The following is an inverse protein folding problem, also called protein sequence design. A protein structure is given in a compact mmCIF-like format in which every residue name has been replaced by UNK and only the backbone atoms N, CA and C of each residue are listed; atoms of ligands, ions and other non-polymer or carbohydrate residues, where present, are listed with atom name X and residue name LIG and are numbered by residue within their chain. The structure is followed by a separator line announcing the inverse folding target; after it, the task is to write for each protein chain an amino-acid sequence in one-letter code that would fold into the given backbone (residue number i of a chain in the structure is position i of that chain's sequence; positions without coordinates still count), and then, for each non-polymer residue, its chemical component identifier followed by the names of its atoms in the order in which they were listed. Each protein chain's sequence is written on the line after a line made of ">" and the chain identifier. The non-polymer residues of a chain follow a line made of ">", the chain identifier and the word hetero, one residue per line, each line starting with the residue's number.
data_IF_166164700026
#
_entry.id   IF_166164700026
#
_cell.length_a   1.000
_cell.length_b   1.000
_cell.length_c   1.000
_cell.angle_alpha   90.00
_cell.angle_beta   90.00
_cell.angle_gamma   90.00
#
_symmetry.space_group_name_H-M   'P 1'
#
loop_
_entity.id
_entity.type
_entity.pdbx_description
1 polymer ?
#
# COMPACT_ATOMS: atom_id res chain seq x y z
N UNK A 1 -19.67 12.37 10.70
CA UNK A 1 -19.55 13.66 10.91
C UNK A 1 -19.90 14.29 9.17
N UNK A 2 -19.85 15.56 8.53
CA UNK A 2 -19.67 16.01 7.32
C UNK A 2 -18.42 15.61 6.86
N UNK A 3 -18.47 15.74 5.37
CA UNK A 3 -17.39 15.56 5.06
C UNK A 3 -16.02 17.22 4.38
N UNK A 4 -15.22 16.74 5.51
CA UNK A 4 -13.92 18.12 5.52
C UNK A 4 -13.33 17.60 4.16
N UNK A 5 -12.76 18.78 3.80
CA UNK A 5 -12.53 19.22 2.03
C UNK A 5 -10.93 19.57 2.54
N UNK A 6 -9.79 18.49 1.64
CA UNK A 6 -8.64 18.84 2.09
C UNK A 6 -8.32 19.58 0.68
N UNK A 7 -7.26 20.56 1.42
CA UNK A 7 -6.93 21.40 0.02
C UNK A 7 -5.40 21.35 -0.02
N UNK A 8 -4.95 20.68 -1.54
CA UNK A 8 -3.22 21.08 -1.83
C UNK A 8 -3.47 21.77 -3.78
N UNK A 9 -2.18 21.87 -3.21
CA UNK A 9 -1.43 22.92 -4.39
C UNK A 9 -0.71 21.52 -5.59
N UNK A 10 -0.78 22.36 -6.91
CA UNK A 10 0.35 21.36 -8.13
C UNK A 10 1.43 20.36 -7.62
N UNK A 11 1.98 20.59 -5.82
CA UNK A 11 3.22 20.05 -5.72
C UNK A 11 2.84 19.07 -5.16
N UNK A 12 1.39 18.53 -4.78
CA UNK A 12 0.85 17.40 -4.03
C UNK A 12 1.54 16.48 -4.75
N UNK A 13 0.92 16.35 -6.17
CA UNK A 13 1.66 15.20 -6.96
C UNK A 13 2.92 14.27 -6.93
N UNK A 14 3.91 15.59 -6.99
CA UNK A 14 4.91 15.20 -6.57
C UNK A 14 5.87 14.48 -5.27
N UNK A 15 4.99 14.87 -4.20
CA UNK A 15 5.21 14.34 -3.06
C UNK A 15 5.04 12.23 -3.54
N UNK A 16 3.86 12.30 -4.00
CA UNK A 16 3.64 10.79 -4.13
C UNK A 16 5.07 10.30 -5.15
N UNK A 17 6.17 11.17 -5.62
CA UNK A 17 6.99 10.26 -5.85
C UNK A 17 7.51 9.52 -4.71
N UNK A 18 7.97 9.66 -3.72
CA UNK A 18 8.13 9.50 -2.34
C UNK A 18 7.46 7.44 -2.02
N UNK A 19 5.96 7.77 -2.16
CA UNK A 19 5.48 6.81 -2.08
C UNK A 19 5.41 6.06 -2.89
N UNK A 20 5.19 5.77 -3.87
CA UNK A 20 5.43 5.37 -5.22
C UNK A 20 6.79 4.42 -5.45
N UNK A 21 7.98 5.16 -5.29
CA UNK A 21 9.13 4.55 -5.46
C UNK A 21 10.17 4.18 -4.56
N UNK A 22 9.20 4.90 -3.13
CA UNK A 22 10.43 4.08 -1.95
C UNK A 22 9.76 3.34 -0.92
N UNK A 23 8.44 3.37 -1.09
CA UNK A 23 7.42 2.67 -0.26
C UNK A 23 6.92 1.75 -1.14
N UNK A 24 5.89 1.72 -1.74
CA UNK A 24 5.27 1.29 -3.16
C UNK A 24 6.39 -0.02 -4.19
N UNK A 25 7.52 0.74 -4.38
CA UNK A 25 8.72 -0.25 -5.09
C UNK A 25 7.99 -0.25 -6.13
N UNK A 26 6.98 0.30 -6.92
CA UNK A 26 6.52 0.49 -7.83
C UNK A 26 8.42 0.74 -9.09
N UNK A 27 7.87 0.19 -10.18
CA UNK A 27 9.38 0.38 -11.23
C UNK A 27 8.35 0.48 -12.96
N UNK A 28 9.32 0.66 -13.99
CA UNK A 28 8.60 1.11 -15.14
C UNK A 28 8.14 -0.05 -15.76
N UNK A 29 8.90 -1.50 -15.34
CA UNK A 29 8.90 -2.95 -15.64
C UNK A 29 7.89 -3.50 -15.17
N UNK A 30 7.18 -2.53 -14.12
CA UNK A 30 6.02 -3.61 -12.61
C UNK A 30 4.50 -2.71 -13.29
N UNK A 31 3.67 -4.01 -12.77
CA UNK A 31 2.50 -3.74 -12.68
C UNK A 31 1.83 -3.40 -11.28
N UNK A 32 1.44 -2.24 -10.95
CA UNK A 32 1.35 -1.91 -9.46
C UNK A 32 -0.17 -1.72 -9.03
N UNK A 33 -0.64 -3.06 -8.32
CA UNK A 33 -2.36 -3.22 -8.00
C UNK A 33 -2.68 -2.35 -6.75
N UNK A 34 -3.23 -1.62 -6.37
CA UNK A 34 -3.61 -0.92 -5.27
C UNK A 34 -5.60 -1.21 -4.82
N UNK A 35 -5.89 -2.21 -3.90
CA UNK A 35 -7.25 -1.78 -3.62
C UNK A 35 -7.27 -0.86 -2.64
N UNK A 36 -8.71 0.13 -3.17
CA UNK A 36 -8.97 1.05 -2.24
C UNK A 36 -10.27 1.65 -3.07
N UNK A 37 -11.26 2.08 -2.08
CA UNK A 37 -11.95 2.81 -2.59
C UNK A 37 -11.97 4.10 -3.50
N UNK A 38 -11.86 4.58 -4.63
CA UNK A 38 -11.90 5.77 -5.31
C UNK A 38 -12.11 7.16 -4.75
N UNK A 39 -13.25 7.02 -3.46
CA UNK A 39 -13.41 8.23 -2.49
C UNK A 39 -12.25 8.60 -2.09
N UNK A 40 -11.45 7.45 -1.77
CA UNK A 40 -10.05 7.57 -0.82
C UNK A 40 -9.26 8.79 -1.18
N UNK A 41 -8.19 8.91 -0.86
CA UNK A 41 -7.05 9.69 -0.97
C UNK A 41 -5.96 8.36 -1.51
N UNK A 42 -6.42 7.21 -0.80
CA UNK A 42 -5.28 6.24 -1.06
C UNK A 42 -5.49 5.77 -2.38
N UNK A 43 -6.38 5.57 -3.47
CA UNK A 43 -6.67 5.69 -4.53
C UNK A 43 -5.63 6.16 -5.68
N UNK A 44 -5.74 7.42 -4.95
CA UNK A 44 -4.69 8.56 -5.68
C UNK A 44 -3.06 8.09 -5.62
N UNK A 45 -2.91 7.45 -4.07
CA UNK A 45 -1.35 7.44 -3.75
C UNK A 45 -1.30 5.88 -4.79
N UNK A 46 -2.32 5.13 -5.09
CA UNK A 46 -1.72 4.05 -5.48
C UNK A 46 -2.22 3.67 -6.73
N UNK A 47 -3.13 4.65 -7.50
CA UNK A 47 -3.50 4.22 -9.02
C UNK A 47 -2.84 5.58 -9.52
N UNK A 48 -2.21 6.39 -9.19
CA UNK A 48 -2.57 7.88 -10.42
C UNK A 48 -0.74 8.33 -10.31
N UNK A 49 -0.68 9.49 -9.20
CA UNK A 49 0.49 10.31 -9.15
C UNK A 49 1.48 9.65 -9.15
N UNK A 50 2.00 8.88 -7.85
CA UNK A 50 3.72 8.46 -7.71
C UNK A 50 3.51 7.00 -8.86
N UNK A 51 2.55 6.60 -9.35
CA UNK A 51 2.72 5.72 -10.13
C UNK A 51 3.30 6.11 -11.56
N UNK A 52 2.46 6.70 -12.10
CA UNK A 52 2.70 7.90 -13.49
C UNK A 52 3.87 8.22 -13.22
N UNK A 53 4.53 8.94 -11.97
CA UNK A 53 5.96 9.42 -12.20
C UNK A 53 7.44 8.67 -12.21
N UNK A 54 6.65 7.22 -11.59
CA UNK A 54 7.16 6.50 -11.91
C UNK A 54 7.17 5.45 -12.96
N UNK A 55 6.40 6.61 -14.20
CA UNK A 55 6.64 5.24 -15.43
C UNK A 55 5.63 3.99 -15.18
N UNK A 56 5.59 3.25 -13.83
CA UNK A 56 5.25 1.94 -13.58
C UNK A 56 3.29 2.50 -14.05
N UNK A 57 3.06 0.50 -14.84
CA UNK A 57 2.05 0.54 -15.12
C UNK A 57 0.87 0.30 -13.86
N UNK A 58 -0.13 0.34 -13.94
CA UNK A 58 -1.22 0.45 -12.47
C UNK A 58 -2.33 -0.42 -13.07
N UNK A 59 -2.75 -1.59 -12.36
CA UNK A 59 -4.09 -2.62 -12.72
C UNK A 59 -4.56 -2.11 -12.09
N UNK A 60 -6.11 -1.74 -13.01
CA UNK A 60 -7.33 -1.40 -12.40
C UNK A 60 -8.16 -2.76 -12.28
N UNK A 61 -9.05 -2.91 -11.10
CA UNK A 61 -9.94 -4.26 -11.22
C UNK A 61 -11.27 -3.61 -10.71
N UNK A 62 -12.46 -3.37 -11.42
CA UNK A 62 -13.58 -2.88 -11.11
C UNK A 62 -14.45 -4.34 -10.51
N UNK A 63 -14.86 -4.14 -9.26
CA UNK A 63 -15.68 -4.50 -7.95
C UNK A 63 -16.61 -4.42 -7.52
N UNK A 64 -17.96 -4.90 -7.19
CA UNK A 64 -18.55 -3.99 -6.16
C UNK A 64 -18.54 -5.09 -4.66
N UNK A 65 -17.95 -6.06 -4.67
CA UNK A 65 -17.47 -6.48 -3.84
C UNK A 65 -16.47 -7.46 -3.64
N UNK A 66 -15.17 -7.18 -2.87
CA UNK A 66 -13.96 -7.43 -2.60
C UNK A 66 -14.05 -9.47 -2.20
N UNK A 67 -13.77 -10.48 -3.49
CA UNK A 67 -13.44 -11.61 -2.94
C UNK A 67 -12.19 -12.11 -3.44
N UNK A 68 -11.28 -12.86 -2.53
CA UNK A 68 -10.08 -12.81 -2.75
C UNK A 68 -10.13 -14.03 -4.04
N UNK A 69 -10.82 -15.21 -3.99
CA UNK A 69 -10.86 -16.10 -5.12
C UNK A 69 -10.58 -15.50 -6.21
N UNK A 70 -11.29 -14.39 -6.76
CA UNK A 70 -11.37 -13.30 -8.05
C UNK A 70 -10.10 -12.76 -8.00
N UNK A 71 -9.31 -11.90 -6.74
CA UNK A 71 -8.27 -11.82 -6.97
C UNK A 71 -6.94 -12.17 -6.65
N UNK A 72 -7.17 -13.48 -6.32
CA UNK A 72 -5.84 -14.18 -6.02
C UNK A 72 -5.27 -14.27 -7.53
N UNK A 73 -6.10 -15.29 -8.63
CA UNK A 73 -5.63 -15.40 -9.51
C UNK A 73 -5.12 -14.34 -10.83
N UNK A 74 -5.39 -13.38 -10.59
CA UNK A 74 -4.71 -12.17 -11.32
C UNK A 74 -3.21 -11.58 -11.18
N UNK A 75 -2.61 -11.77 -10.23
CA UNK A 75 -1.45 -11.74 -9.72
C UNK A 75 -0.73 -12.39 -10.94
N UNK A 76 -0.48 -13.87 -10.98
CA UNK A 76 0.18 -14.71 -12.10
C UNK A 76 -0.55 -14.16 -13.15
N UNK A 77 -2.04 -14.31 -13.76
CA UNK A 77 -2.23 -14.21 -14.81
C UNK A 77 -2.18 -13.07 -15.56
N UNK A 78 -1.54 -11.74 -15.17
CA UNK A 78 -1.29 -10.47 -15.28
C UNK A 78 -0.13 -9.71 -14.56
N UNK A 79 0.60 -10.76 -14.38
CA UNK A 79 1.96 -10.71 -13.54
C UNK A 79 2.13 -9.50 -12.61
N UNK A 80 1.40 -9.31 -11.73
CA UNK A 80 1.49 -8.49 -10.81
C UNK A 80 2.73 -8.03 -9.90
N UNK A 81 3.37 -7.17 -10.06
CA UNK A 81 4.69 -6.98 -8.91
C UNK A 81 4.87 -6.02 -7.75
N UNK A 82 4.04 -5.71 -7.88
CA UNK A 82 3.85 -4.79 -6.54
C UNK A 82 2.59 -4.45 -6.28
N UNK A 83 1.93 -4.79 -4.77
CA UNK A 83 1.00 -4.71 -4.69
C UNK A 83 0.42 -3.92 -2.78
N UNK A 84 -0.87 -3.32 -3.25
CA UNK A 84 -1.09 -2.49 -2.01
C UNK A 84 -2.71 -2.33 -1.62
N UNK A 85 -3.03 -3.03 -0.13
CA UNK A 85 -4.16 -3.23 0.17
C UNK A 85 -4.12 -2.71 1.86
N UNK A 86 -5.25 -2.59 2.34
CA UNK A 86 -6.12 -2.52 3.79
C UNK A 86 -6.01 -3.77 4.38
N UNK A 87 -5.45 -3.63 5.55
CA UNK A 87 -5.45 -4.94 6.44
C UNK A 87 -6.23 -5.85 6.53
N UNK A 88 -7.92 -5.28 6.30
CA UNK A 88 -9.22 -5.95 5.67
C UNK A 88 -8.95 -7.38 4.45
N UNK A 89 -8.37 -6.36 3.68
CA UNK A 89 -8.71 -7.19 2.40
C UNK A 89 -7.47 -8.47 2.79
N UNK A 90 -5.98 -8.52 3.36
CA UNK A 90 -5.76 -9.25 3.72
C UNK A 90 -6.23 -10.26 4.37
N UNK A 91 -6.68 -9.85 5.23
CA UNK A 91 -7.15 -10.73 6.48
C UNK A 91 -8.62 -11.66 5.39
N UNK A 92 -8.69 -11.30 4.22
CA UNK A 92 -9.95 -12.17 3.59
C UNK A 92 -8.69 -13.22 2.42
N UNK A 93 -7.74 -12.55 1.92
CA UNK A 93 -7.00 -13.10 1.40
C UNK A 93 -6.12 -14.79 1.97
N UNK A 94 -6.08 -14.24 3.43
CA UNK A 94 -4.87 -15.22 4.29
C UNK A 94 -5.89 -16.33 4.79
N UNK A 95 -7.04 -15.79 4.56
CA UNK A 95 -8.42 -17.29 4.65
C UNK A 95 -8.81 -18.24 3.61
N UNK A 96 -8.21 -17.63 2.79
CA UNK A 96 -8.14 -18.70 1.43
C UNK A 96 -6.58 -19.82 1.40
N UNK A 97 -6.20 -20.79 1.23
CA UNK A 97 -5.26 -21.59 1.02
C UNK A 97 -4.24 -20.94 -0.12
N UNK A 98 -3.71 -19.83 -0.03
CA UNK A 98 -2.91 -19.16 -0.49
C UNK A 98 -2.13 -20.20 -1.41
N UNK A 99 -1.22 -21.49 -0.71
CA UNK A 99 -0.31 -22.32 -1.03
C UNK A 99 -1.02 -22.78 -2.99
N UNK A 100 -2.46 -22.31 -3.18
CA UNK A 100 -3.06 -22.60 -4.52
C UNK A 100 -3.31 -21.88 -5.51
N UNK A 101 -2.37 -20.39 -4.99
CA UNK A 101 -2.39 -19.44 -6.12
C UNK A 101 -0.77 -19.20 -5.99
N UNK A 102 -0.11 -18.53 -7.19
CA UNK A 102 0.95 -18.70 -7.96
C UNK A 102 1.11 -17.27 -7.25
N UNK A 103 1.90 -16.59 -6.13
CA UNK A 103 2.11 -15.34 -5.90
C UNK A 103 3.71 -14.76 -6.49
N UNK A 104 4.02 -15.57 -7.02
CA UNK A 104 5.67 -15.08 -7.02
C UNK A 104 6.12 -14.28 -7.79
N UNK A 105 4.86 -13.94 -8.73
CA UNK A 105 5.63 -12.60 -9.46
C UNK A 105 5.16 -11.11 -8.46
N UNK A 106 4.98 -11.20 -7.06
CA UNK A 106 4.72 -10.05 -6.15
C UNK A 106 6.46 -9.76 -5.73
N UNK A 107 6.53 -9.02 -5.79
CA UNK A 107 8.03 -8.59 -5.05
C UNK A 107 8.20 -8.27 -4.02
N UNK A 108 6.97 -6.83 -3.85
CA UNK A 108 6.55 -5.75 -2.86
C UNK A 108 5.42 -5.72 -2.46
N UNK A 109 5.33 -6.17 -1.00
CA UNK A 109 3.93 -5.60 -0.54
C UNK A 109 3.88 -4.58 0.45
N UNK A 110 3.00 -4.35 0.44
CA UNK A 110 2.71 -2.27 1.27
C UNK A 110 0.95 -2.38 1.86
N UNK A 111 1.13 -1.83 3.15
CA UNK A 111 -0.17 -2.02 3.80
C UNK A 111 -0.61 -0.80 4.58
N UNK A 112 -1.48 0.07 4.61
CA UNK A 112 -2.31 1.31 4.99
C UNK A 112 -3.64 1.14 4.85
N UNK A 113 -3.89 2.12 5.86
CA UNK A 113 -5.30 2.81 6.08
C UNK A 113 -5.91 2.03 7.41
N UNK A 114 -5.64 1.35 8.13
CA UNK A 114 -6.03 0.66 9.73
C UNK A 114 -4.72 0.06 9.98
N UNK A 115 -5.04 -0.06 11.38
CA UNK A 115 -3.54 -0.66 12.17
C UNK A 115 -3.41 -2.25 11.28
N UNK A 116 -2.28 -2.53 11.40
CA UNK A 116 -1.76 -4.03 11.27
C UNK A 116 -2.01 -5.00 12.13
N UNK A 117 -2.77 -6.45 12.01
CA UNK A 117 -2.86 -7.32 13.60
C UNK A 117 -1.70 -7.75 13.02
N UNK A 118 -0.90 -8.19 13.93
CA UNK A 118 0.64 -8.70 13.80
C UNK A 118 0.39 -10.53 13.22
N UNK A 119 -1.25 -11.53 13.51
CA UNK A 119 -1.38 -12.01 12.73
C UNK A 119 -1.28 -12.23 11.20
N UNK A 120 -2.38 -11.17 10.49
CA UNK A 120 -1.72 -10.78 9.08
C UNK A 120 -0.73 -10.81 8.71
N UNK A 121 0.44 -10.00 9.48
CA UNK A 121 1.72 -10.12 8.90
C UNK A 121 2.25 -11.53 8.72
N UNK A 122 1.97 -12.08 9.85
CA UNK A 122 2.60 -13.46 10.34
C UNK A 122 2.46 -14.49 9.02
N UNK A 123 1.16 -14.86 8.94
CA UNK A 123 0.21 -15.59 7.67
C UNK A 123 0.70 -15.31 6.83
N UNK A 124 0.55 -14.02 5.86
CA UNK A 124 1.18 -13.53 4.68
C UNK A 124 2.47 -14.37 4.57
N UNK A 125 3.33 -13.56 5.39
CA UNK A 125 5.06 -13.68 5.57
C UNK A 125 5.28 -15.16 4.78
N UNK A 126 4.67 -15.83 5.65
CA UNK A 126 4.60 -17.73 6.53
C UNK A 126 4.04 -17.93 4.54
N UNK A 127 3.31 -17.40 4.30
CA UNK A 127 2.73 -18.03 2.72
C UNK A 127 3.57 -17.83 1.35
N UNK A 128 3.94 -16.31 1.53
CA UNK A 128 4.41 -15.45 0.16
C UNK A 128 6.05 -15.54 0.20
N UNK A 129 6.77 -15.16 1.84
CA UNK A 129 7.98 -15.17 1.78
C UNK A 129 8.10 -13.48 2.12
N UNK A 130 6.84 -12.60 1.59
CA UNK A 130 7.09 -11.46 1.85
C UNK A 130 7.07 -10.97 2.78
N UNK A 131 7.48 -9.62 3.13
CA UNK A 131 7.13 -8.87 4.63
C UNK A 131 6.07 -7.47 4.09
N UNK A 132 5.08 -7.69 4.76
CA UNK A 132 4.14 -6.38 4.54
C UNK A 132 4.98 -5.18 5.14
N UNK A 133 4.64 -3.97 4.11
CA UNK A 133 5.40 -3.03 4.79
C UNK A 133 4.23 -1.91 4.99
N UNK A 134 4.12 -1.92 5.96
CA UNK A 134 3.47 -1.14 6.94
C UNK A 134 3.47 0.57 6.52
N UNK A 135 2.62 1.57 6.19
CA UNK A 135 3.13 2.92 6.28
C UNK A 135 1.40 4.01 6.76
N UNK A 136 1.42 5.33 6.93
CA UNK A 136 0.63 5.91 7.70
C UNK A 136 1.31 7.40 6.64
N UNK A 137 -0.45 7.92 6.01
CA UNK A 137 -0.39 9.31 5.72
C UNK A 137 -2.38 9.73 5.71
N UNK A 138 -2.67 10.41 5.30
CA UNK A 138 -3.75 11.16 5.12
C UNK A 138 -4.19 11.96 4.32
N UNK A 139 -5.21 12.47 3.69
CA UNK A 139 -5.65 13.09 2.62
C UNK A 139 -4.81 14.29 2.62
N UNK A 140 -4.47 14.71 3.85
CA UNK A 140 -3.93 16.09 3.81
C UNK A 140 -2.37 15.79 3.61
N UNK A 141 -1.94 14.66 3.57
CA UNK A 141 -0.46 14.26 3.43
C UNK A 141 -0.11 12.98 2.10
N UNK A 142 1.27 12.68 2.00
CA UNK A 142 1.84 12.03 0.53
C UNK A 142 1.69 10.65 1.88
N UNK A 143 2.80 9.54 2.23
CA UNK A 143 2.99 8.45 3.17
C UNK A 143 3.51 9.30 3.90
N UNK A 144 3.58 9.56 5.11
CA UNK A 144 4.65 10.20 6.34
C UNK A 144 5.25 9.52 7.05
N UNK A 145 4.77 8.24 7.42
CA UNK A 145 5.60 7.30 7.83
C UNK A 145 5.44 6.17 7.49
N UNK A 146 6.43 5.49 7.16
CA UNK A 146 6.43 3.90 6.43
C UNK A 146 7.57 3.55 6.80
N UNK A 147 7.82 2.15 6.15
CA UNK A 147 8.79 1.08 6.03
C UNK A 147 9.03 0.93 4.72
N UNK A 148 9.92 2.00 4.15
CA UNK A 148 10.77 2.11 3.38
C UNK A 148 11.25 0.70 2.56
N UNK A 149 11.90 1.12 1.00
CA UNK A 149 12.53 0.11 1.02
C UNK A 149 13.83 0.11 1.43
N UNK A 150 14.58 -1.06 1.89
CA UNK A 150 15.80 -1.45 2.12
C UNK A 150 15.47 -1.95 3.82
N UNK A 151 14.38 -1.47 4.34
CA UNK A 151 14.09 -1.02 5.75
C UNK A 151 13.41 -2.48 6.16
N UNK A 152 13.66 -3.01 7.33
CA UNK A 152 13.25 -4.21 7.90
C UNK A 152 11.99 -3.84 9.13
N UNK A 153 10.81 -3.76 8.61
CA UNK A 153 9.71 -3.37 9.67
C UNK A 153 9.26 -4.85 10.39
N UNK A 154 9.20 -3.61 11.60
CA UNK A 154 8.84 -3.93 12.70
C UNK A 154 7.13 -4.35 13.11
N UNK A 155 6.80 -5.30 12.92
CA UNK A 155 5.58 -5.72 13.23
C UNK A 155 4.74 -4.93 14.80
N UNK A 156 3.56 -4.09 14.34
CA UNK A 156 2.84 -3.25 15.01
C UNK A 156 3.24 -2.15 15.00
N UNK A 157 4.31 -1.36 13.87
CA UNK A 157 5.01 -0.26 13.80
C UNK A 157 5.17 0.57 12.21
N UNK A 158 4.28 1.34 12.34
CA UNK A 158 4.06 1.77 10.63
C UNK A 158 5.41 2.22 10.11
N UNK A 159 6.40 2.49 10.87
CA UNK A 159 7.83 2.66 10.29
C UNK A 159 8.19 4.01 11.24
N UNK A 160 8.94 4.86 9.89
CA UNK A 160 9.77 6.06 10.55
C UNK A 160 9.40 7.13 9.85
N UNK A 161 9.25 8.51 9.75
CA UNK A 161 9.30 9.87 9.17
C UNK A 161 9.85 9.38 7.98
N UNK A 162 8.96 9.18 6.86
CA UNK A 162 9.54 9.35 5.51
C UNK A 162 10.30 10.87 4.81
N UNK A 163 11.60 10.96 4.21
CA UNK A 163 12.10 12.10 3.84
C UNK A 163 11.48 13.91 3.84
N UNK A 164 10.40 13.63 3.45
CA UNK A 164 8.99 14.62 3.26
C UNK A 164 8.92 15.40 4.08
N UNK A 165 8.83 15.04 5.60
CA UNK A 165 8.40 15.42 6.98
C UNK A 165 8.84 15.03 7.96
N UNK A 166 9.03 16.14 8.69
CA UNK A 166 9.75 16.30 9.80
C UNK A 166 8.24 16.26 10.81
N UNK A 167 8.55 14.69 11.55
CA UNK A 167 7.59 14.25 12.79
C UNK A 167 8.29 14.13 13.82
N UNK A 168 7.62 14.91 14.78
CA UNK A 168 8.08 14.57 16.30
C UNK A 168 6.57 14.14 17.03
N UNK A 169 7.35 13.53 18.09
CA UNK A 169 5.84 13.05 19.38
C UNK A 169 6.03 14.16 20.07
N UNK A 170 4.63 14.97 20.80
CA UNK A 170 4.04 15.85 21.59
C UNK A 170 3.29 14.82 22.65
N UNK A 171 3.61 15.47 23.86
CA UNK A 171 2.63 15.68 24.99
C UNK A 171 1.24 16.16 24.85
N UNK A 172 0.62 15.97 25.86
CA UNK A 172 -0.51 17.07 25.48
C UNK A 172 -0.26 18.17 25.84
N UNK A 173 0.75 18.81 26.27
CA UNK A 173 1.14 19.61 26.86
C UNK A 173 2.43 20.65 26.01
N UNK A 174 2.71 20.37 25.14
CA UNK A 174 3.39 20.40 23.93
C UNK A 174 5.37 19.96 23.60
#
# INVERSE_FOLDING_TARGET
>A
GYPKIAMHNFQYPLGHFVTAKYWHCVNPEGLHLTISDTGWAKALWGKLYGQWLCEAAVFVYDFDRFDAHDILPMFAKYHITTFCAPPTMYRFMIKEDLSKYDLSSVEHATIAGEALNPEVFHQFKKATGLSLMEGFGQSETTVAIGNLVGMKPKVGSMGKPVPLYEIDLLTSEG
#
